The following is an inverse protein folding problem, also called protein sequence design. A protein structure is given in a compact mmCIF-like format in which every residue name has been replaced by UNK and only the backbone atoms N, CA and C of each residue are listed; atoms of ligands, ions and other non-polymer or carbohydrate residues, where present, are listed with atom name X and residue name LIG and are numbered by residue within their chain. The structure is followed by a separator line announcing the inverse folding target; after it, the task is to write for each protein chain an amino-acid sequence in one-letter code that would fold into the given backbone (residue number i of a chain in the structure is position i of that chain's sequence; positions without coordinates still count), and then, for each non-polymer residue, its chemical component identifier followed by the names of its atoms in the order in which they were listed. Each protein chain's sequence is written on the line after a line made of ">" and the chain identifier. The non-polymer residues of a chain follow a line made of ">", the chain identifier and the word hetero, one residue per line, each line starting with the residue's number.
data_IF_876560317244
#
_entry.id   IF_876560317244
#
_cell.length_a   1.000
_cell.length_b   1.000
_cell.length_c   1.000
_cell.angle_alpha   90.00
_cell.angle_beta   90.00
_cell.angle_gamma   90.00
#
_symmetry.space_group_name_H-M   'P 1'
#
loop_
_entity.id
_entity.type
_entity.pdbx_description
1 polymer ?
#
# COMPACT_ATOMS: atom_id res chain seq x y z
N UNK A 1 -16.09 -6.26 14.58
CA UNK A 1 -15.68 -6.83 13.70
C UNK A 1 -14.57 -6.07 12.68
N UNK A 2 -13.45 -6.41 12.34
CA UNK A 2 -12.72 -5.97 11.70
C UNK A 2 -13.13 -5.27 10.15
N UNK A 3 -13.19 -4.68 10.00
CA UNK A 3 -13.61 -3.46 8.34
C UNK A 3 -12.39 -3.48 7.91
N UNK A 4 -12.15 -3.89 6.45
CA UNK A 4 -10.80 -3.60 6.13
C UNK A 4 -10.78 -2.05 5.49
N UNK A 5 -9.96 -1.53 4.65
CA UNK A 5 -9.81 -0.46 3.75
C UNK A 5 -11.08 -0.18 3.35
N UNK A 6 -11.87 -1.39 2.81
CA UNK A 6 -13.23 -0.83 1.89
C UNK A 6 -14.15 -0.60 2.56
N UNK A 7 -14.26 -1.31 3.84
CA UNK A 7 -15.16 -0.81 4.87
C UNK A 7 -15.09 0.41 5.86
N UNK A 8 -13.58 1.12 5.69
CA UNK A 8 -13.66 2.59 5.88
C UNK A 8 -13.86 3.14 5.59
N UNK A 9 -13.31 2.99 3.99
CA UNK A 9 -13.88 3.75 2.92
C UNK A 9 -15.53 4.28 2.42
N UNK A 10 -15.98 2.72 2.52
CA UNK A 10 -17.55 2.96 2.74
C UNK A 10 -18.04 4.11 3.62
N UNK A 11 -17.88 3.97 4.60
CA UNK A 11 -18.36 4.64 5.53
C UNK A 11 -18.02 5.91 6.25
N UNK A 12 -16.63 6.52 5.85
CA UNK A 12 -15.70 7.46 6.28
C UNK A 12 -14.82 7.98 4.86
N UNK A 13 -14.82 7.24 4.10
CA UNK A 13 -14.16 7.63 2.79
C UNK A 13 -13.97 9.26 2.69
N UNK A 14 -14.85 10.15 2.89
CA UNK A 14 -15.16 11.72 2.69
C UNK A 14 -14.41 12.57 3.75
N UNK A 15 -14.32 12.11 4.70
CA UNK A 15 -13.79 12.63 6.06
C UNK A 15 -12.09 12.47 6.38
N UNK A 16 -11.57 11.04 5.93
CA UNK A 16 -10.77 11.10 5.99
C UNK A 16 -9.33 10.09 4.52
N UNK A 17 -8.54 10.56 4.93
CA UNK A 17 -7.70 9.98 4.16
C UNK A 17 -6.94 8.69 4.84
N UNK A 18 -6.97 7.63 4.48
CA UNK A 18 -6.24 6.47 4.33
C UNK A 18 -5.07 6.33 4.01
N UNK A 19 -3.57 5.68 4.68
CA UNK A 19 -2.39 5.30 4.60
C UNK A 19 -1.77 4.29 4.96
N UNK A 20 -0.72 3.53 4.05
CA UNK A 20 -0.36 2.71 4.26
C UNK A 20 -0.67 1.62 2.77
N UNK A 21 -0.56 0.02 3.80
CA UNK A 21 -0.45 -0.95 4.74
C UNK A 21 0.44 -1.82 4.38
N UNK A 22 1.56 -1.45 3.76
CA UNK A 22 2.42 -2.65 3.43
C UNK A 22 3.24 -2.96 4.46
N UNK A 23 3.34 -4.75 4.38
CA UNK A 23 4.16 -5.21 5.42
C UNK A 23 5.82 -5.23 5.17
N UNK A 24 6.22 -4.38 6.47
CA UNK A 24 7.62 -4.10 6.48
C UNK A 24 8.63 -5.55 6.45
N UNK A 25 8.41 -6.58 7.20
CA UNK A 25 8.79 -7.21 7.40
C UNK A 25 8.92 -8.82 6.27
N UNK A 26 7.50 -9.05 6.35
CA UNK A 26 7.28 -9.82 5.63
C UNK A 26 7.37 -10.00 4.01
N UNK A 27 6.87 -8.92 3.53
CA UNK A 27 6.73 -8.34 2.12
C UNK A 27 8.18 -7.51 1.65
N UNK A 28 8.38 -6.40 2.63
CA UNK A 28 9.95 -5.78 1.88
C UNK A 28 10.34 -6.34 2.34
N UNK A 29 11.21 -6.34 3.23
CA UNK A 29 12.18 -6.99 3.88
C UNK A 29 12.75 -8.46 3.28
N UNK A 30 11.72 -9.33 3.26
CA UNK A 30 11.77 -10.80 2.86
C UNK A 30 11.27 -11.42 1.40
N UNK A 31 10.44 -10.70 1.16
CA UNK A 31 9.36 -10.92 -0.44
C UNK A 31 10.50 -10.11 -1.55
N UNK A 32 9.53 -10.78 -2.34
CA UNK A 32 10.24 -10.58 -3.95
C UNK A 32 9.71 -9.25 -4.25
N UNK A 33 10.76 -8.63 -5.68
CA UNK A 33 9.89 -7.31 -6.14
C UNK A 33 8.44 -7.79 -6.36
N UNK A 34 8.15 -9.01 -7.25
CA UNK A 34 6.59 -9.28 -7.97
C UNK A 34 5.82 -9.23 -7.15
N UNK A 35 6.24 -9.66 -5.58
CA UNK A 35 5.32 -9.52 -4.98
C UNK A 35 4.89 -8.01 -4.10
N UNK A 36 5.56 -7.01 -3.76
CA UNK A 36 5.68 -6.36 -3.57
C UNK A 36 4.57 -5.13 -4.50
N UNK A 37 5.10 -5.67 -5.58
CA UNK A 37 3.67 -4.86 -7.26
C UNK A 37 2.39 -5.56 -6.71
N UNK A 38 2.15 -6.65 -6.43
CA UNK A 38 1.14 -7.19 -6.22
C UNK A 38 0.45 -6.57 -4.85
N UNK A 39 0.91 -6.55 -4.04
CA UNK A 39 0.49 -6.11 -2.71
C UNK A 39 0.22 -4.76 -3.01
N UNK A 40 1.12 -3.49 -3.93
CA UNK A 40 1.23 -2.18 -3.69
C UNK A 40 -0.51 -2.53 -4.41
N UNK A 41 -0.37 -2.84 -5.81
CA UNK A 41 -1.75 -2.97 -6.42
C UNK A 41 -3.15 -3.11 -5.82
N UNK A 42 -3.06 -3.99 -4.98
CA UNK A 42 -4.02 -4.38 -3.98
C UNK A 42 -4.44 -3.59 -2.77
N UNK A 43 -3.47 -2.76 -2.47
CA UNK A 43 -3.65 -1.97 -1.22
C UNK A 43 -4.22 -0.29 -2.04
N UNK A 44 -4.40 -0.36 -3.27
CA UNK A 44 -4.61 0.48 -4.28
C UNK A 44 -6.11 0.33 -4.27
N UNK A 45 -6.46 -0.66 -4.92
CA UNK A 45 -7.57 -0.87 -5.16
C UNK A 45 -8.66 -0.92 -4.25
N UNK A 46 -8.21 -1.12 -3.07
CA UNK A 46 -8.92 -1.48 -1.40
C UNK A 46 -9.18 -0.39 -1.59
N UNK A 47 -8.15 0.60 -1.14
CA UNK A 47 -8.32 1.78 -0.58
C UNK A 47 -8.50 3.13 -1.05
N UNK A 48 -7.70 3.05 -2.49
CA UNK A 48 -7.84 4.35 -3.23
C UNK A 48 -8.77 4.85 -4.35
N UNK A 49 -10.64 4.36 -4.05
CA UNK A 49 -11.38 4.61 -4.69
C UNK A 49 -12.58 5.48 -4.18
N UNK A 50 -12.58 6.33 -4.73
CA UNK A 50 -12.87 8.32 -4.52
C UNK A 50 -11.73 8.92 -3.85
N UNK A 51 -10.35 8.89 -4.58
CA UNK A 51 -9.14 9.21 -3.25
C UNK A 51 -9.06 9.41 -2.16
N UNK A 52 -7.68 10.22 -1.90
CA UNK A 52 -7.86 9.78 -0.14
C UNK A 52 -7.26 8.81 0.24
N UNK A 53 -5.94 8.16 -0.36
CA UNK A 53 -5.18 7.16 -0.32
C UNK A 53 -3.95 7.65 -0.60
N UNK A 54 -2.86 7.18 0.72
CA UNK A 54 -1.74 7.52 0.62
C UNK A 54 -0.95 6.16 0.43
N UNK A 55 -0.43 5.34 -0.75
CA UNK A 55 0.34 4.00 -0.49
C UNK A 55 1.59 4.44 0.43
N UNK A 56 1.75 3.32 1.37
CA UNK A 56 2.54 3.59 1.86
C UNK A 56 2.80 2.13 2.81
N UNK A 57 4.16 1.99 3.80
CA UNK A 57 4.14 0.68 4.32
C UNK A 57 3.55 1.22 5.62
N UNK A 58 3.61 -0.13 6.39
CA UNK A 58 2.78 -0.31 7.08
C UNK A 58 2.94 0.33 9.05
N UNK A 59 4.52 0.23 8.91
CA UNK A 59 5.74 1.10 9.99
C UNK A 59 6.89 1.44 9.04
N UNK A 60 7.79 1.54 9.54
CA UNK A 60 9.34 2.21 9.11
C UNK A 60 9.64 0.65 8.73
N UNK A 61 10.33 1.35 7.22
CA UNK A 61 11.42 0.20 6.61
C UNK A 61 12.53 -0.57 7.30
N UNK A 62 12.60 -1.87 7.29
CA UNK A 62 13.50 -2.30 7.89
C UNK A 62 15.13 -1.74 7.39
N UNK A 63 16.36 -1.37 7.96
CA UNK A 63 17.20 -1.32 7.66
C UNK A 63 17.92 -1.91 6.85
N UNK A 64 17.89 -3.27 6.46
CA UNK A 64 18.52 -3.90 5.09
C UNK A 64 17.12 -4.71 4.00
N UNK A 65 16.06 -3.63 4.20
CA UNK A 65 14.97 -3.66 3.20
C UNK A 65 15.63 -3.28 1.75
N UNK A 66 15.52 -4.43 0.87
CA UNK A 66 16.29 -4.93 -0.29
C UNK A 66 15.21 -3.00 -1.45
N UNK A 67 16.65 -2.37 -2.05
CA UNK A 67 16.56 -1.19 -3.02
C UNK A 67 15.18 -1.72 -3.98
N UNK A 68 15.26 -2.90 -4.55
CA UNK A 68 14.44 -3.54 -5.58
C UNK A 68 13.06 -3.60 -5.00
N UNK A 69 12.94 -3.78 -3.56
CA UNK A 69 11.56 -4.25 -3.00
C UNK A 69 10.79 -2.64 -2.98
N UNK A 70 11.59 -1.33 -2.67
CA UNK A 70 11.22 -0.39 -2.23
C UNK A 70 11.12 0.61 -3.66
N UNK A 71 11.98 0.23 -4.71
CA UNK A 71 11.34 0.64 -5.77
C UNK A 71 10.39 0.47 -6.69
N UNK A 72 10.18 -1.16 -6.71
CA UNK A 72 8.60 -2.13 -7.16
C UNK A 72 7.69 -0.95 -6.26
N UNK A 73 7.20 -0.56 -5.00
CA UNK A 73 6.66 0.07 -4.60
C UNK A 73 6.22 1.33 -4.93
N UNK A 74 7.32 1.76 -5.54
CA UNK A 74 7.32 3.17 -5.75
C UNK A 74 7.13 3.86 -7.30
N UNK A 75 7.35 2.41 -8.22
CA UNK A 75 7.06 2.39 -9.68
C UNK A 75 5.68 1.92 -9.74
N UNK A 76 5.17 1.19 -8.86
CA UNK A 76 3.61 0.68 -8.88
C UNK A 76 2.98 2.00 -8.54
N UNK A 77 3.27 2.80 -7.46
CA UNK A 77 2.56 3.67 -7.29
C UNK A 77 2.25 4.93 -8.58
N UNK A 78 3.48 5.00 -8.92
CA UNK A 78 3.67 5.92 -10.19
C UNK A 78 2.99 5.61 -11.27
N UNK A 79 2.76 3.90 -11.39
CA UNK A 79 2.32 3.61 -13.00
C UNK A 79 0.93 3.26 -12.80
N UNK A 80 0.38 2.25 -11.77
CA UNK A 80 -0.47 1.94 -11.16
C UNK A 80 -1.92 2.89 -10.42
N UNK A 81 -1.22 3.66 -9.62
CA UNK A 81 -1.90 5.11 -8.64
C UNK A 81 -2.45 5.51 -9.73
N UNK A 82 -2.30 6.24 -10.48
CA UNK A 82 -2.57 7.27 -11.85
C UNK A 82 -3.80 6.57 -11.86
N UNK A 83 -5.24 7.26 -11.90
CA UNK A 83 -6.62 7.26 -11.79
C UNK A 83 -7.59 8.23 -12.20
#
# INVERSE_FOLDING_TARGET
>A
MDRGPEGLKRLYGKDIVLKGNLHTTKLLLHGRPEDVVAASRKAIDDAAEGGGFILSTGDQCGRDTPDENLQAMIETARSYGKY
#
